data_IF_180903344825
#
_entry.id   IF_180903344825
#
_cell.length_a   1.000
_cell.length_b   1.000
_cell.length_c   1.000
_cell.angle_alpha   90.00
_cell.angle_beta   90.00
_cell.angle_gamma   90.00
#
_symmetry.space_group_name_H-M   'P 1'
#
loop_
_entity.id
_entity.type
_entity.pdbx_description
1 polymer ?
#
# COMPACT_ATOMS: atom_id res chain seq x y z
N UNK A 1 -18.16 0.31 -3.07
CA UNK A 1 -17.52 0.31 -4.26
C UNK A 1 -16.37 -1.15 -4.93
N UNK A 2 -16.38 -1.21 -6.46
CA UNK A 2 -15.64 -2.86 -6.63
C UNK A 2 -14.26 -3.02 -5.66
N UNK A 3 -14.05 -2.34 -4.85
CA UNK A 3 -12.89 -2.59 -3.56
C UNK A 3 -13.41 -3.55 -2.40
N UNK A 4 -15.32 -3.12 -1.90
CA UNK A 4 -15.29 -3.64 -0.81
C UNK A 4 -15.24 -5.25 -0.95
N UNK A 5 -15.22 -5.75 0.27
CA UNK A 5 -15.34 -7.26 0.27
C UNK A 5 -14.18 -8.43 -0.16
N UNK A 6 -13.43 -7.43 -0.48
CA UNK A 6 -11.49 -8.31 -0.57
C UNK A 6 -10.75 -7.94 0.01
N UNK A 7 -10.15 -9.01 0.47
CA UNK A 7 -9.08 -9.27 1.61
C UNK A 7 -7.83 -8.75 0.43
N UNK A 8 -7.25 -7.27 1.47
CA UNK A 8 -6.21 -7.05 0.43
C UNK A 8 -5.12 -6.73 1.72
N UNK A 9 -3.38 -7.26 1.38
CA UNK A 9 -2.18 -7.38 1.63
C UNK A 9 -1.64 -5.97 1.78
N UNK A 10 -1.38 -5.49 2.49
CA UNK A 10 -0.33 -4.22 2.54
C UNK A 10 0.72 -4.32 3.45
N UNK A 11 1.83 -4.44 2.96
CA UNK A 11 3.39 -4.27 3.16
C UNK A 11 3.88 -2.88 3.91
N UNK A 12 4.29 -2.49 5.36
CA UNK A 12 4.53 -1.64 5.73
C UNK A 12 5.85 -1.47 5.99
N UNK A 13 6.67 -0.92 5.38
CA UNK A 13 8.48 -1.12 5.99
C UNK A 13 8.31 0.73 6.56
N UNK A 14 9.02 0.33 7.93
CA UNK A 14 9.16 1.28 8.71
C UNK A 14 10.82 1.53 8.74
N UNK A 15 11.44 2.19 7.65
CA UNK A 15 12.65 2.49 7.47
C UNK A 15 13.56 2.99 8.75
N UNK A 16 14.72 3.12 8.86
CA UNK A 16 15.45 3.63 10.04
C UNK A 16 15.33 4.51 10.66
N UNK A 17 14.52 6.04 9.85
CA UNK A 17 14.36 7.14 10.45
C UNK A 17 12.57 7.03 10.59
N UNK A 18 11.75 6.46 11.16
CA UNK A 18 10.49 6.40 11.50
C UNK A 18 10.78 6.33 13.11
N UNK A 19 9.72 7.40 13.88
CA UNK A 19 9.33 8.04 13.24
C UNK A 19 9.52 9.84 13.08
N UNK A 20 10.00 9.44 12.65
CA UNK A 20 10.53 11.55 11.74
C UNK A 20 10.58 11.63 10.14
N UNK A 21 10.59 9.90 9.74
CA UNK A 21 10.16 10.00 8.56
C UNK A 21 8.90 9.11 8.43
N UNK A 22 7.78 9.45 7.36
CA UNK A 22 6.71 8.36 7.36
C UNK A 22 6.99 7.23 6.99
N UNK A 23 6.26 6.14 7.42
CA UNK A 23 6.38 4.64 6.80
C UNK A 23 6.60 4.48 5.12
N UNK A 24 7.04 3.53 4.87
CA UNK A 24 6.46 3.55 3.20
C UNK A 24 5.71 2.13 3.05
N UNK A 25 4.15 2.77 2.69
CA UNK A 25 3.45 1.23 2.74
C UNK A 25 3.01 1.11 0.81
N UNK A 26 2.71 -0.46 1.08
CA UNK A 26 2.81 -0.77 -0.81
C UNK A 26 1.51 -1.42 -0.07
N UNK A 27 0.86 -2.15 -1.11
CA UNK A 27 -0.53 -2.90 -1.43
C UNK A 27 0.68 -4.30 -2.30
N UNK A 28 0.66 -5.20 -1.21
CA UNK A 28 0.54 -6.55 -2.23
C UNK A 28 0.47 -7.00 -2.95
N UNK A 29 -1.13 -6.84 -2.85
CA UNK A 29 -2.34 -7.30 -3.39
C UNK A 29 -2.47 -6.35 -4.61
N UNK A 30 -3.24 -7.13 -5.88
CA UNK A 30 -2.81 -6.20 -7.41
C UNK A 30 -4.46 -5.33 -7.06
N UNK A 31 -4.08 -3.68 -6.44
CA UNK A 31 -5.44 -3.50 -6.81
C UNK A 31 -5.29 -1.84 -7.71
N UNK A 32 -6.23 -2.46 -8.44
CA UNK A 32 -6.25 -0.82 -10.03
C UNK A 32 -7.04 0.29 -9.26
N UNK A 33 -6.57 0.99 -8.23
CA UNK A 33 -7.39 2.34 -6.82
C UNK A 33 -6.64 3.26 -8.34
N UNK A 34 -7.26 4.24 -8.08
CA UNK A 34 -6.76 5.85 -8.99
C UNK A 34 -5.64 6.05 -7.54
N UNK A 35 -5.50 5.95 -6.46
CA UNK A 35 -4.85 6.51 -5.80
C UNK A 35 -3.73 5.41 -5.43
N UNK A 36 -3.29 4.37 -6.17
CA UNK A 36 -2.16 3.67 -6.25
C UNK A 36 -2.05 2.83 -7.73
N UNK A 37 -0.54 2.55 -7.24
CA UNK A 37 0.18 2.20 -8.81
C UNK A 37 -0.38 0.95 -8.80
N UNK A 38 -0.93 0.40 -9.85
CA UNK A 38 -1.02 -1.16 -10.39
C UNK A 38 0.19 -1.49 -10.58
N UNK A 39 1.28 -0.89 -10.96
CA UNK A 39 2.39 -1.64 -11.23
C UNK A 39 3.81 -1.84 -9.96
N UNK A 40 3.94 -0.83 -9.16
CA UNK A 40 4.58 -1.03 -7.81
C UNK A 40 3.66 -1.22 -6.58
N UNK A 41 2.54 -0.86 -6.57
CA UNK A 41 1.76 -1.01 -5.40
C UNK A 41 1.99 -0.08 -4.32
N UNK A 42 2.55 1.37 -5.22
CA UNK A 42 3.09 2.45 -4.23
C UNK A 42 1.78 3.82 -4.78
#
# INVERSE_FOLDING_TARGET
>A
TPYENRMYSLKIDCGQRYPDDAPNVRFLSRINMNCINSTTGA
#
